data_IF_518635612875
#
_entry.id   IF_518635612875
#
_cell.length_a   1.000
_cell.length_b   1.000
_cell.length_c   1.000
_cell.angle_alpha   90.00
_cell.angle_beta   90.00
_cell.angle_gamma   90.00
#
_symmetry.space_group_name_H-M   'P 1'
#
loop_
_entity.id
_entity.type
_entity.pdbx_description
1 polymer ?
#
# COMPACT_ATOMS: atom_id res chain seq x y z
N UNK A 1 26.82 -34.85 29.82
CA UNK A 1 26.31 -33.57 30.72
C UNK A 1 26.25 -32.94 29.42
N UNK A 2 24.73 -32.90 28.82
CA UNK A 2 24.28 -32.49 28.13
C UNK A 2 23.12 -30.89 28.43
N UNK A 3 24.36 -30.01 28.32
CA UNK A 3 23.54 -28.75 28.64
C UNK A 3 22.21 -28.52 27.48
N UNK A 4 21.16 -28.70 27.72
CA UNK A 4 19.76 -28.65 26.98
C UNK A 4 19.72 -26.88 26.74
N UNK A 5 19.53 -26.55 25.50
CA UNK A 5 19.92 -25.07 25.35
C UNK A 5 17.93 -24.79 25.01
N UNK A 6 17.60 -24.53 26.53
CA UNK A 6 16.38 -24.27 26.00
C UNK A 6 16.35 -22.77 25.98
N UNK A 7 15.41 -23.02 24.91
CA UNK A 7 15.11 -20.96 24.81
C UNK A 7 14.89 -20.69 23.31
N UNK A 8 15.49 -21.17 21.85
CA UNK A 8 14.91 -20.49 20.67
C UNK A 8 13.81 -21.21 20.86
N UNK A 9 12.46 -20.52 21.20
CA UNK A 9 11.16 -20.55 20.29
C UNK A 9 11.53 -19.73 18.97
N UNK A 10 11.74 -20.41 17.82
CA UNK A 10 11.77 -19.93 16.49
C UNK A 10 10.78 -19.22 16.37
N UNK A 11 10.52 -17.67 16.65
CA UNK A 11 9.11 -17.05 16.19
C UNK A 11 8.48 -17.66 15.21
N UNK A 12 7.48 -18.15 14.95
CA UNK A 12 6.67 -18.10 13.84
C UNK A 12 6.66 -16.79 12.95
N UNK A 13 6.65 -17.10 11.77
CA UNK A 13 6.51 -15.84 11.45
C UNK A 13 4.96 -15.61 11.28
N UNK A 14 4.63 -14.62 12.24
CA UNK A 14 3.29 -14.32 12.09
C UNK A 14 2.51 -13.90 11.08
N UNK A 15 1.83 -15.20 10.81
CA UNK A 15 1.09 -15.02 9.38
C UNK A 15 0.01 -13.71 9.77
N UNK A 16 0.25 -12.70 8.38
CA UNK A 16 -0.16 -11.54 8.92
C UNK A 16 -2.04 -11.99 8.94
N UNK A 17 -2.97 -11.81 9.42
CA UNK A 17 -4.32 -11.81 9.29
C UNK A 17 -4.84 -11.34 8.75
N UNK A 18 -5.64 -11.46 7.44
CA UNK A 18 -6.84 -10.76 6.71
C UNK A 18 -8.58 -10.81 7.00
N UNK A 19 -8.75 -9.75 7.52
CA UNK A 19 -10.07 -9.49 8.23
C UNK A 19 -10.88 -8.49 6.99
N UNK A 20 -11.33 -9.35 6.44
CA UNK A 20 -12.84 -9.03 5.41
C UNK A 20 -13.92 -8.25 5.97
N UNK A 21 -14.32 -7.58 6.38
CA UNK A 21 -15.39 -6.57 6.96
C UNK A 21 -16.28 -5.56 5.63
N UNK A 22 -15.57 -5.78 4.28
CA UNK A 22 -16.51 -4.82 3.33
C UNK A 22 -17.51 -5.65 2.87
N UNK A 23 -18.58 -5.00 2.82
CA UNK A 23 -20.16 -5.22 2.35
C UNK A 23 -20.18 -4.80 0.62
N UNK A 24 -18.45 -4.41 -0.08
CA UNK A 24 -18.63 -4.11 -1.41
C UNK A 24 -17.99 -5.25 -2.27
N UNK A 25 -18.66 -5.74 -3.13
CA UNK A 25 -17.73 -6.44 -3.97
C UNK A 25 -16.52 -6.58 -4.42
N UNK A 26 -15.54 -7.36 -3.96
CA UNK A 26 -14.32 -7.06 -3.81
C UNK A 26 -13.56 -7.94 -5.17
N UNK A 27 -13.05 -7.26 -6.41
CA UNK A 27 -12.62 -8.23 -6.95
C UNK A 27 -11.68 -9.70 -7.13
N UNK A 28 -12.14 -10.32 -7.98
CA UNK A 28 -11.80 -12.01 -7.67
C UNK A 28 -10.00 -12.11 -7.23
N UNK A 29 -9.84 -12.67 -6.03
CA UNK A 29 -8.39 -12.95 -5.52
C UNK A 29 -8.00 -11.69 -5.03
N UNK A 30 -8.49 -11.23 -4.68
CA UNK A 30 -8.20 -9.40 -4.10
C UNK A 30 -7.50 -9.84 -2.68
N UNK A 31 -7.74 -10.81 -1.79
CA UNK A 31 -6.79 -11.70 -0.37
C UNK A 31 -5.84 -12.22 -0.99
N UNK A 32 -5.98 -13.17 -2.01
CA UNK A 32 -4.53 -13.91 -2.57
C UNK A 32 -3.88 -12.09 -3.19
N UNK A 33 -4.04 -11.61 -3.52
CA UNK A 33 -3.62 -10.27 -4.33
C UNK A 33 -2.68 -9.66 -3.23
N UNK A 34 -3.60 -9.54 -1.86
CA UNK A 34 -2.75 -8.88 -0.57
C UNK A 34 -1.96 -10.21 0.09
N UNK A 35 -1.86 -11.26 -0.34
CA UNK A 35 -0.61 -12.07 0.55
C UNK A 35 0.42 -12.49 -0.63
N UNK A 36 -0.29 -12.13 -1.62
CA UNK A 36 1.18 -11.59 -2.92
C UNK A 36 2.21 -10.62 -2.53
N UNK A 37 1.15 -9.49 -2.44
CA UNK A 37 1.97 -8.49 -1.86
C UNK A 37 2.79 -8.08 -1.23
N UNK A 38 2.34 -8.99 0.41
CA UNK A 38 2.31 -8.95 1.54
C UNK A 38 4.33 -9.95 1.25
N UNK A 39 4.21 -11.21 0.89
CA UNK A 39 5.03 -12.09 0.47
C UNK A 39 6.30 -11.41 -0.26
N UNK A 40 6.13 -10.25 -1.13
CA UNK A 40 7.11 -9.84 -1.78
C UNK A 40 7.72 -8.69 -1.18
N UNK A 41 7.67 -8.54 0.67
CA UNK A 41 7.86 -7.26 1.35
C UNK A 41 9.26 -8.04 2.19
N UNK A 42 10.19 -7.68 2.83
CA UNK A 42 11.00 -8.53 3.96
C UNK A 42 10.18 -8.92 5.14
N UNK A 43 10.38 -10.01 5.62
CA UNK A 43 9.49 -10.15 6.50
C UNK A 43 10.02 -9.34 7.93
N UNK A 44 11.17 -8.59 8.14
CA UNK A 44 11.33 -8.05 9.09
C UNK A 44 10.62 -6.80 9.27
N UNK A 45 10.00 -6.05 7.84
CA UNK A 45 9.48 -4.88 7.57
C UNK A 45 7.72 -4.87 7.58
N UNK A 46 8.14 -6.41 8.50
CA UNK A 46 6.21 -6.76 8.84
C UNK A 46 6.36 -7.25 10.04
N UNK A 47 7.66 -7.19 10.65
CA UNK A 47 7.31 -7.51 11.88
C UNK A 47 6.35 -6.78 13.13
N UNK A 48 5.49 -7.37 13.92
CA UNK A 48 4.75 -6.62 14.83
C UNK A 48 3.75 -6.59 14.03
N UNK A 49 3.15 -6.25 12.74
CA UNK A 49 1.70 -6.60 12.25
C UNK A 49 1.36 -7.69 12.32
N UNK A 50 -0.43 -7.40 12.83
CA UNK A 50 -0.94 -8.37 13.38
C UNK A 50 -2.03 -9.15 12.15
N UNK A 51 -2.37 -7.98 11.71
CA UNK A 51 -3.99 -8.18 11.00
C UNK A 51 -3.93 -6.96 9.77
N UNK A 52 -4.70 -7.00 9.11
CA UNK A 52 -5.28 -6.15 7.77
C UNK A 52 -6.53 -6.48 7.63
N UNK A 53 -7.10 -5.16 7.68
CA UNK A 53 -8.76 -4.99 8.05
C UNK A 53 -9.02 -4.70 6.39
N UNK A 54 -10.20 -4.93 5.62
CA UNK A 54 -10.96 -4.48 4.83
C UNK A 54 -12.28 -3.80 5.51
N UNK A 55 -12.44 -2.30 5.11
CA UNK A 55 -13.51 -1.72 5.55
C UNK A 55 -14.08 -1.26 4.31
N UNK A 56 -15.46 -0.97 4.22
CA UNK A 56 -15.80 -0.02 3.01
C UNK A 56 -15.80 1.81 3.12
N UNK A 57 -15.70 1.99 4.15
CA UNK A 57 -15.28 3.71 4.07
C UNK A 57 -14.31 3.41 5.95
N UNK A 58 -13.48 4.04 5.97
CA UNK A 58 -12.39 4.82 7.27
C UNK A 58 -13.55 5.18 8.02
N UNK A 59 -13.73 5.22 9.33
CA UNK A 59 -14.10 6.41 10.28
C UNK A 59 -13.59 5.84 11.80
N UNK A 60 -12.83 6.83 11.28
CA UNK A 60 -11.52 6.86 12.54
C UNK A 60 -12.52 8.89 13.28
N UNK A 61 -12.76 8.50 15.00
CA UNK A 61 -13.31 9.70 15.55
C UNK A 61 -11.95 10.77 15.58
N UNK A 62 -10.92 10.28 15.92
CA UNK A 62 -9.83 10.76 15.70
C UNK A 62 -9.51 11.66 14.75
N UNK A 63 -9.04 11.62 13.12
CA UNK A 63 -9.47 11.65 12.32
C UNK A 63 -10.40 13.04 11.61
N UNK A 64 -11.63 13.06 12.66
CA UNK A 64 -12.60 13.99 12.62
C UNK A 64 -12.13 15.41 13.67
N UNK A 65 -11.45 15.23 14.32
CA UNK A 65 -10.88 16.37 14.98
C UNK A 65 -9.65 16.65 14.74
N UNK A 66 -9.05 16.18 13.84
CA UNK A 66 -7.58 16.86 13.39
C UNK A 66 -7.41 18.21 12.83
N UNK A 67 -7.00 18.83 12.72
CA UNK A 67 -6.93 20.48 12.02
C UNK A 67 -6.88 20.73 10.64
N UNK A 68 -6.42 19.37 10.17
CA UNK A 68 -6.09 19.41 8.64
C UNK A 68 -7.23 18.51 7.97
N UNK A 69 -8.46 19.41 7.17
CA UNK A 69 -9.47 19.02 6.44
C UNK A 69 -9.22 17.64 5.32
N UNK A 70 -9.38 16.72 5.71
CA UNK A 70 -8.87 15.87 4.98
C UNK A 70 -10.41 15.49 3.38
N UNK A 71 -9.85 16.19 2.42
CA UNK A 71 -10.64 16.09 1.18
C UNK A 71 -10.74 14.46 0.82
N UNK A 72 -12.27 14.17 1.03
CA UNK A 72 -12.94 12.64 0.26
C UNK A 72 -12.21 11.85 1.59
N UNK A 73 -12.81 10.20 1.01
CA UNK A 73 -12.67 9.45 1.61
C UNK A 73 -10.81 9.10 1.66
N UNK A 74 -10.82 8.07 2.84
CA UNK A 74 -9.45 7.60 3.23
C UNK A 74 -9.10 6.37 2.70
N UNK A 75 -8.03 6.69 1.98
CA UNK A 75 -7.74 5.06 1.08
C UNK A 75 -7.31 3.94 2.17
N UNK A 76 -6.73 4.04 3.20
CA UNK A 76 -5.86 3.48 4.06
C UNK A 76 -5.34 3.87 5.39
N UNK A 77 -5.27 3.59 6.66
CA UNK A 77 -4.86 3.92 7.68
C UNK A 77 -4.20 3.22 8.72
N UNK A 78 -2.89 3.49 9.13
CA UNK A 78 -2.10 3.04 10.02
C UNK A 78 -2.40 2.69 11.45
N UNK A 79 -2.46 1.74 11.83
CA UNK A 79 -2.92 1.56 13.53
C UNK A 79 -1.74 1.00 13.82
N UNK A 80 -0.87 2.36 14.99
CA UNK A 80 0.39 1.87 15.74
C UNK A 80 -0.04 0.65 16.74
N UNK A 81 1.07 -0.25 17.24
CA UNK A 81 0.99 -0.36 18.53
C UNK A 81 0.52 0.61 19.68
N UNK A 82 -0.59 0.34 20.58
CA UNK A 82 -1.22 0.46 21.50
C UNK A 82 -1.29 -0.39 22.89
N UNK A 83 -0.99 -0.37 23.38
CA UNK A 83 -0.65 -1.43 25.32
C UNK A 83 -1.07 -2.49 24.68
N UNK A 84 -1.44 -3.29 24.85
CA UNK A 84 -1.76 -4.79 24.58
C UNK A 84 -2.29 -5.38 23.36
N UNK A 85 -2.64 -4.03 22.14
CA UNK A 85 -2.95 -4.20 20.53
C UNK A 85 -1.99 -3.80 19.79
N UNK A 86 -1.53 -4.90 19.35
CA UNK A 86 -0.14 -4.85 18.08
C UNK A 86 -0.76 -4.28 17.00
N UNK A 87 -0.04 -3.67 15.99
CA UNK A 87 -0.10 -2.04 14.65
C UNK A 87 -0.82 -3.38 13.75
N UNK A 88 -1.87 -2.98 13.50
CA UNK A 88 -2.70 -3.62 12.39
C UNK A 88 -2.55 -2.65 10.92
N UNK A 89 -3.20 -2.88 10.23
CA UNK A 89 -3.44 -2.08 9.05
C UNK A 89 -5.48 -1.94 8.52
N UNK A 90 -5.40 -0.88 8.21
CA UNK A 90 -6.78 -0.59 7.62
C UNK A 90 -7.14 -0.04 6.43
N UNK A 91 -7.72 -1.06 5.56
CA UNK A 91 -8.14 -0.70 3.92
C UNK A 91 -9.66 -0.34 3.25
N UNK A 92 -9.77 1.09 2.92
CA UNK A 92 -10.91 1.09 2.29
C UNK A 92 -11.24 0.85 1.23
N UNK A 93 -12.35 -0.52 1.03
CA UNK A 93 -12.20 -0.78 -0.47
C UNK A 93 -13.29 -0.11 -1.01
N UNK A 94 -14.30 1.09 -0.67
CA UNK A 94 -15.15 2.29 -1.25
C UNK A 94 -14.22 3.07 -1.91
N UNK A 95 -13.55 3.52 -1.20
CA UNK A 95 -12.27 4.80 -1.61
C UNK A 95 -11.57 3.79 -3.10
N UNK A 96 -11.33 2.49 -2.83
CA UNK A 96 -10.80 1.91 -3.88
C UNK A 96 -11.44 1.54 -4.98
N UNK A 97 -12.27 1.33 -4.78
CA UNK A 97 -13.10 0.71 -6.06
C UNK A 97 -14.08 1.85 -6.44
N UNK A 98 -14.46 3.00 -5.71
CA UNK A 98 -14.90 4.25 -5.93
C UNK A 98 -16.84 3.78 -6.48
N UNK A 99 -17.68 2.59 -5.98
CA UNK A 99 -18.53 2.20 -6.73
C UNK A 99 -19.81 2.84 -6.93
N UNK A 100 -20.01 4.11 -6.02
CA UNK A 100 -20.64 5.54 -6.33
C UNK A 100 -20.95 6.14 -7.71
N UNK A 101 -19.63 6.10 -8.13
CA UNK A 101 -19.40 6.70 -9.67
C UNK A 101 -19.67 6.14 -10.95
N UNK A 102 -19.97 6.89 -12.01
CA UNK A 102 -19.98 6.38 -13.07
C UNK A 102 -19.40 5.12 -13.95
N UNK A 103 -19.74 4.35 -14.53
CA UNK A 103 -19.93 2.93 -14.81
C UNK A 103 -18.05 2.78 -15.59
N UNK A 104 -17.41 4.11 -16.39
CA UNK A 104 -16.33 4.06 -16.85
C UNK A 104 -15.23 4.29 -15.92
N UNK A 105 -15.67 5.35 -14.86
CA UNK A 105 -14.57 5.39 -13.92
C UNK A 105 -14.91 4.23 -12.61
N UNK A 106 -16.13 3.26 -12.74
CA UNK A 106 -16.04 1.90 -11.96
C UNK A 106 -15.01 1.22 -12.81
N UNK A 107 -14.99 0.74 -13.66
CA UNK A 107 -14.44 0.14 -14.77
C UNK A 107 -13.00 0.79 -14.21
N UNK A 108 -12.38 1.98 -14.31
CA UNK A 108 -11.06 2.04 -14.29
C UNK A 108 -10.71 1.82 -13.35
N UNK A 109 -11.35 1.85 -12.24
CA UNK A 109 -11.20 1.85 -10.56
C UNK A 109 -10.98 0.20 -10.57
N UNK A 110 -11.64 -1.02 -10.99
CA UNK A 110 -11.57 -2.32 -11.27
C UNK A 110 -10.43 -2.68 -11.90
N UNK A 111 -9.72 -1.94 -12.36
CA UNK A 111 -8.84 -2.59 -13.62
C UNK A 111 -7.41 -1.91 -12.59
N UNK A 112 -7.57 -0.50 -11.88
CA UNK A 112 -5.96 -0.50 -11.29
C UNK A 112 -6.31 -0.92 -9.73
N UNK A 113 -7.35 -1.72 -9.55
CA UNK A 113 -7.45 -1.83 -7.76
C UNK A 113 -6.22 -2.61 -7.54
N UNK A 114 -5.48 -3.45 -8.26
CA UNK A 114 -4.62 -4.25 -7.75
C UNK A 114 -3.11 -3.37 -7.51
N UNK A 115 -3.02 -2.23 -8.48
CA UNK A 115 -1.80 -1.64 -8.16
C UNK A 115 -2.14 -1.02 -6.97
N UNK A 116 -3.58 -0.05 -7.16
CA UNK A 116 -3.57 0.76 -6.30
C UNK A 116 -3.61 0.46 -4.90
N UNK A 117 -3.99 -1.07 -4.27
CA UNK A 117 -3.84 -1.93 -3.49
C UNK A 117 -2.62 -2.32 -2.64
N UNK A 118 -1.37 -2.01 -3.98
CA UNK A 118 0.20 -2.67 -3.72
C UNK A 118 0.04 -1.41 -3.34
N UNK A 119 -0.08 -0.20 -3.80
CA UNK A 119 0.91 0.80 -3.16
C UNK A 119 -0.11 1.78 -2.23
N UNK A 120 -1.02 1.05 -1.66
CA UNK A 120 -1.34 1.43 -0.31
C UNK A 120 -0.83 0.62 0.75
N UNK A 121 -0.72 -1.29 0.22
CA UNK A 121 -0.03 -1.75 1.59
C UNK A 121 1.48 -0.99 1.48
N UNK A 122 2.53 -0.89 0.39
CA UNK A 122 3.50 -0.80 0.53
C UNK A 122 3.41 0.54 1.43
N UNK A 123 2.59 1.76 1.16
CA UNK A 123 3.42 2.80 2.14
C UNK A 123 2.50 2.81 3.36
N UNK A 124 1.48 2.03 3.61
CA UNK A 124 0.93 1.42 5.08
C UNK A 124 2.16 0.73 5.93
N UNK A 125 2.63 -0.04 5.21
CA UNK A 125 3.71 -1.10 5.74
C UNK A 125 4.90 0.11 5.82
N UNK A 126 5.47 0.60 4.97
CA UNK A 126 6.13 2.05 5.13
C UNK A 126 6.15 2.95 6.52
N UNK A 127 4.90 3.24 6.63
CA UNK A 127 4.48 3.85 8.11
C UNK A 127 4.87 2.83 9.15
N UNK A 128 4.76 1.73 9.14
CA UNK A 128 4.58 0.87 10.17
C UNK A 128 6.30 0.74 10.42
N UNK A 129 6.92 0.28 9.24
CA UNK A 129 8.69 0.34 9.42
C UNK A 129 9.53 1.38 9.97
N UNK A 130 9.24 3.18 9.06
CA UNK A 130 9.82 3.61 9.74
C UNK A 130 8.98 4.64 11.00
N UNK A 131 7.76 4.14 11.65
CA UNK A 131 7.34 5.02 12.90
C UNK A 131 7.69 3.74 13.68
N UNK A 132 7.62 2.31 13.79
CA UNK A 132 7.73 1.23 15.18
C UNK A 132 8.80 0.69 14.63
N UNK A 133 10.08 0.53 13.70
CA UNK A 133 11.37 -0.28 13.50
C UNK A 133 12.60 0.43 13.43
N UNK A 134 12.39 1.51 12.05
CA UNK A 134 13.94 2.14 11.82
C UNK A 134 13.45 3.76 12.97
N UNK A 135 13.87 3.86 14.13
CA UNK A 135 14.51 4.93 14.61
C UNK A 135 15.32 6.17 14.37
N UNK A 136 15.68 6.02 13.00
CA UNK A 136 16.85 6.70 12.58
C UNK A 136 15.86 7.97 11.75
N UNK A 137 14.88 8.45 11.85
CA UNK A 137 14.25 9.57 10.77
C UNK A 137 13.53 10.05 12.04
N UNK A 138 14.09 11.63 11.29
CA UNK A 138 13.59 12.30 11.76
C UNK A 138 12.23 12.91 11.53
N UNK A 139 10.89 13.17 12.28
CA UNK A 139 9.51 13.47 11.98
C UNK A 139 9.32 14.42 11.00
N UNK A 140 10.01 15.20 10.24
CA UNK A 140 10.22 16.08 8.90
C UNK A 140 10.42 15.09 7.71
N UNK A 141 10.87 14.07 8.24
CA UNK A 141 11.42 13.51 7.16
C UNK A 141 10.39 12.07 6.98
N UNK A 142 9.92 11.91 7.69
CA UNK A 142 9.01 10.38 7.57
C UNK A 142 8.04 10.74 6.30
N UNK A 143 7.66 11.33 5.81
CA UNK A 143 6.65 11.00 4.70
C UNK A 143 7.21 11.15 3.20
N UNK A 144 8.41 11.95 3.18
CA UNK A 144 9.06 12.22 1.92
C UNK A 144 9.78 10.42 1.62
N UNK A 145 10.27 9.73 3.21
CA UNK A 145 10.81 8.17 3.14
C UNK A 145 9.91 7.18 2.85
N UNK A 146 8.58 7.28 3.26
CA UNK A 146 7.99 6.62 3.17
C UNK A 146 7.35 6.28 1.89
N UNK A 147 6.94 7.94 1.57
CA UNK A 147 6.63 7.62 -0.15
C UNK A 147 7.61 7.33 -1.24
N UNK A 148 8.98 7.30 -0.88
CA UNK A 148 10.24 6.87 -1.64
C UNK A 148 10.15 5.26 -1.52
N UNK A 149 10.00 4.45 -0.26
CA UNK A 149 10.20 3.09 0.06
C UNK A 149 9.05 2.76 -0.85
N UNK A 150 7.46 3.33 -0.69
CA UNK A 150 6.17 3.36 -1.21
C UNK A 150 6.51 2.97 -2.88
N UNK A 151 7.09 3.72 -3.27
CA UNK A 151 7.30 3.53 -4.67
C UNK A 151 8.13 2.75 -5.19
N UNK A 152 9.55 3.12 -4.47
CA UNK A 152 10.69 1.77 -4.88
C UNK A 152 10.12 0.23 -4.63
N UNK A 153 8.80 -0.13 -3.87
CA UNK A 153 8.76 -0.99 -4.01
C UNK A 153 7.17 -1.24 -4.81
N UNK A 154 6.53 -0.78 -4.76
CA UNK A 154 5.60 -0.53 -6.14
C UNK A 154 6.41 -0.47 -7.75
N UNK A 155 7.52 0.04 -7.84
CA UNK A 155 8.04 0.31 -9.08
C UNK A 155 8.56 -1.16 -9.23
N UNK A 156 9.54 -2.16 -8.30
CA UNK A 156 9.87 -3.37 -8.36
C UNK A 156 8.62 -4.54 -8.42
N UNK A 157 7.28 -4.43 -7.62
CA UNK A 157 6.57 -5.66 -7.71
C UNK A 157 5.85 -5.46 -9.26
N UNK A 158 5.62 -4.14 -9.65
CA UNK A 158 5.23 -3.68 -10.97
C UNK A 158 6.04 -4.21 -12.31
N UNK A 159 7.75 -4.39 -11.97
CA UNK A 159 8.31 -5.24 -12.83
C UNK A 159 8.16 -6.83 -12.61
N UNK A 160 8.29 -7.06 -11.56
CA UNK A 160 8.61 -8.71 -11.37
C UNK A 160 6.59 -8.87 -11.96
N UNK A 161 5.40 -8.15 -11.56
CA UNK A 161 4.34 -9.02 -12.19
C UNK A 161 4.34 -8.53 -13.84
N UNK A 162 5.03 -7.22 -14.30
CA UNK A 162 5.36 -7.66 -15.73
C UNK A 162 6.02 -8.34 -16.23
N UNK A 163 6.99 -9.13 -15.56
CA UNK A 163 7.67 -10.19 -15.76
C UNK A 163 6.92 -11.44 -16.95
N UNK A 164 6.12 -11.63 -16.12
CA UNK A 164 5.56 -13.29 -16.59
C UNK A 164 4.52 -12.45 -17.55
N UNK A 165 3.79 -11.13 -18.04
CA UNK A 165 2.71 -11.00 -18.72
C UNK A 165 3.23 -10.71 -20.39
N UNK A 166 2.58 -11.18 -21.22
CA UNK A 166 3.12 -11.20 -22.68
C UNK A 166 3.33 -9.65 -23.11
N UNK A 167 2.10 -8.87 -22.76
CA UNK A 167 2.44 -7.19 -22.81
C UNK A 167 3.69 -6.72 -22.66
N UNK A 168 4.25 -6.95 -21.21
CA UNK A 168 5.00 -6.62 -20.95
C UNK A 168 6.78 -7.21 -21.85
N UNK A 169 6.77 -8.26 -22.46
CA UNK A 169 7.78 -8.43 -23.52
C UNK A 169 7.43 -7.52 -24.45
N UNK A 170 6.18 -7.24 -25.00
CA UNK A 170 6.05 -6.45 -26.24
C UNK A 170 6.50 -4.83 -25.82
N UNK A 171 5.92 -4.54 -24.65
CA UNK A 171 6.23 -2.86 -24.31
C UNK A 171 6.95 -2.62 -23.78
N UNK A 172 8.22 -3.51 -22.99
CA UNK A 172 9.49 -3.30 -23.08
C UNK A 172 10.31 -2.16 -23.42
N UNK A 173 10.64 -2.53 -25.11
CA UNK A 173 11.81 -2.27 -25.68
C UNK A 173 11.12 -0.46 -26.06
N UNK A 174 10.08 -0.11 -25.65
CA UNK A 174 8.82 0.89 -25.74
C UNK A 174 9.07 1.86 -24.82
N UNK A 175 9.47 1.69 -23.41
CA UNK A 175 9.74 1.98 -22.55
C UNK A 175 10.57 3.62 -22.45
N UNK A 176 11.88 3.35 -22.77
CA UNK A 176 12.22 4.92 -23.10
C UNK A 176 11.81 6.02 -23.70
N UNK A 177 10.74 5.12 -24.98
CA UNK A 177 9.93 6.34 -25.62
C UNK A 177 8.82 6.52 -25.29
N UNK A 178 7.71 5.82 -24.25
CA UNK A 178 6.79 6.67 -23.81
C UNK A 178 7.35 7.33 -23.05
N UNK A 179 8.79 7.10 -21.85
CA UNK A 179 9.02 7.97 -20.51
C UNK A 179 9.20 8.88 -20.80
N UNK A 180 10.26 9.43 -22.11
CA UNK A 180 10.09 10.81 -23.10
C UNK A 180 9.17 11.47 -23.63
N UNK A 181 8.17 10.73 -23.90
CA UNK A 181 6.73 11.14 -24.45
C UNK A 181 5.95 11.37 -23.23
N UNK A 182 5.96 11.31 -21.87
CA UNK A 182 5.65 11.23 -20.29
C UNK A 182 6.32 12.63 -19.63
N UNK A 183 7.77 12.72 -19.80
CA UNK A 183 8.16 13.72 -19.56
C UNK A 183 7.71 15.08 -20.20
N UNK A 184 7.99 15.05 -21.57
CA UNK A 184 7.91 16.00 -22.63
C UNK A 184 5.79 16.59 -22.15
N UNK A 185 4.59 15.48 -21.82
CA UNK A 185 3.71 16.19 -21.72
C UNK A 185 3.78 16.72 -20.42
N UNK A 186 4.29 16.54 -19.05
CA UNK A 186 4.45 16.79 -18.28
C UNK A 186 4.63 18.49 -18.19
N UNK A 187 5.99 17.92 -18.29
CA UNK A 187 6.51 19.65 -19.08
C UNK A 187 5.81 20.70 -19.75
N UNK A 188 4.70 20.49 -20.71
CA UNK A 188 3.48 21.16 -21.32
C UNK A 188 2.54 21.68 -20.17
N UNK A 189 2.37 20.65 -19.27
CA UNK A 189 1.28 20.30 -18.50
C UNK A 189 1.79 21.47 -17.14
N UNK A 190 2.91 21.56 -16.96
CA UNK A 190 3.31 22.23 -15.58
C UNK A 190 3.58 24.02 -16.46
N UNK A 191 3.66 24.16 -17.67
CA UNK A 191 4.13 25.50 -18.34
C UNK A 191 2.31 26.11 -18.39
N UNK A 192 1.51 25.24 -18.67
CA UNK A 192 -0.08 25.58 -18.73
C UNK A 192 0.11 26.00 -17.56
N UNK A 193 -0.08 25.23 -16.43
CA UNK A 193 -0.66 25.82 -15.02
C UNK A 193 0.20 26.62 -14.50
N UNK A 194 1.47 27.06 -15.41
CA UNK A 194 2.28 28.38 -14.89
C UNK A 194 1.76 29.72 -15.56
N UNK A 195 0.73 29.26 -16.68
CA UNK A 195 0.46 30.34 -17.43
C UNK A 195 -1.10 31.06 -16.91
N UNK A 196 -2.01 30.20 -15.80
CA UNK A 196 -3.10 30.86 -15.55
C UNK A 196 -2.70 31.43 -14.00
#
# INVERSE_FOLDING_TARGET
>A
MAIKLAGLKSAKPSEIKIENQSSIDLPKGAEESIRQILAFLPTEQQRGLERIRLVDFINNPQLKNSPTPIKGDLPGLYHPKVQNKNAWLEISTGALLQPTENFGKRWMAKSAFKSNLAGLIFSLVGQHYYLTLRHSVKRENLEPQIRQYAQKNLKAWSEKQSENSRRAKFFKPLRPYVERWAKWLNKKAADAQKKN
#
